data_IF_177935968439
#
_entry.id   IF_177935968439
#
_cell.length_a   1.000
_cell.length_b   1.000
_cell.length_c   1.000
_cell.angle_alpha   90.00
_cell.angle_beta   90.00
_cell.angle_gamma   90.00
#
_symmetry.space_group_name_H-M   'P 1'
#
loop_
_entity.id
_entity.type
_entity.pdbx_description
1 polymer ?
#
# COMPACT_ATOMS: atom_id res chain seq x y z
N UNK A 1 25.87 -46.29 1.45
CA UNK A 1 25.86 -45.33 1.31
C UNK A 1 26.04 -44.31 -0.32
N UNK A 2 24.45 -43.87 -0.47
CA UNK A 2 25.05 -42.83 -1.39
C UNK A 2 23.95 -41.51 -0.61
N UNK A 3 24.32 -40.53 -0.82
CA UNK A 3 23.77 -39.24 -0.32
C UNK A 3 22.92 -38.75 -1.11
N UNK A 4 21.72 -38.59 -1.09
CA UNK A 4 20.89 -37.84 -1.42
C UNK A 4 21.18 -36.41 -1.68
N UNK A 5 21.49 -35.57 -2.03
CA UNK A 5 21.83 -34.39 -2.45
C UNK A 5 20.99 -33.18 -2.58
N UNK A 6 20.06 -32.95 -2.25
CA UNK A 6 18.50 -32.26 -2.50
C UNK A 6 19.35 -30.56 -2.49
N UNK A 7 19.06 -30.43 -3.71
CA UNK A 7 19.47 -28.88 -3.94
C UNK A 7 17.92 -28.40 -4.23
N UNK A 8 17.81 -27.33 -3.27
CA UNK A 8 16.87 -26.93 -2.58
C UNK A 8 17.10 -25.73 -3.34
N UNK A 9 17.01 -25.70 -5.13
CA UNK A 9 16.49 -24.33 -5.47
C UNK A 9 15.96 -23.10 -5.28
N UNK A 10 16.75 -22.23 -4.25
CA UNK A 10 15.30 -21.38 -3.79
C UNK A 10 15.60 -20.56 -4.86
N UNK A 11 14.61 -20.21 -5.82
CA UNK A 11 13.87 -19.77 -6.62
C UNK A 11 13.41 -18.51 -5.94
N UNK A 12 14.43 -17.22 -5.39
CA UNK A 12 14.34 -15.82 -5.15
C UNK A 12 13.24 -15.16 -5.93
N UNK A 13 12.00 -15.87 -6.19
CA UNK A 13 11.30 -14.71 -6.98
C UNK A 13 11.14 -13.62 -6.60
N UNK A 14 11.70 -12.28 -7.37
CA UNK A 14 11.19 -11.37 -7.03
C UNK A 14 10.11 -10.94 -6.96
N UNK A 15 8.95 -10.94 -6.46
CA UNK A 15 8.02 -10.51 -6.33
C UNK A 15 7.11 -9.28 -6.55
N UNK A 16 7.60 -8.97 -7.98
CA UNK A 16 6.79 -7.59 -8.38
C UNK A 16 5.52 -7.87 -8.27
N UNK A 17 5.05 -6.95 -7.34
CA UNK A 17 3.60 -7.01 -7.59
C UNK A 17 3.17 -5.65 -8.53
N UNK A 18 1.75 -6.11 -9.35
CA UNK A 18 1.11 -5.42 -10.58
C UNK A 18 0.20 -4.74 -9.92
N UNK A 19 0.70 -3.27 -9.10
CA UNK A 19 -0.38 -2.35 -8.78
C UNK A 19 -1.25 -1.29 -9.50
N UNK A 20 -1.80 -1.25 -10.08
CA UNK A 20 -2.20 -0.06 -10.44
C UNK A 20 -1.85 1.16 -10.22
N UNK A 21 -1.37 1.99 -10.70
CA UNK A 21 -1.19 3.48 -10.37
C UNK A 21 -1.81 4.81 -10.36
N UNK A 22 -2.35 5.24 -9.14
CA UNK A 22 -2.92 7.01 -9.12
C UNK A 22 -2.27 7.40 -8.79
N UNK A 23 -2.12 9.16 -9.63
CA UNK A 23 -1.79 9.91 -9.09
C UNK A 23 -2.33 11.08 -8.36
N UNK A 24 -2.44 11.40 -7.02
CA UNK A 24 -2.47 12.16 -5.78
C UNK A 24 -3.19 13.58 -6.97
N UNK A 25 -2.64 14.15 -7.89
CA UNK A 25 -3.42 15.50 -8.49
C UNK A 25 -3.62 14.98 -9.44
N UNK A 26 -4.50 13.86 -9.98
CA UNK A 26 -5.66 13.69 -11.22
C UNK A 26 -6.07 14.08 -11.17
N UNK A 27 -6.74 14.91 -12.51
CA UNK A 27 -7.59 16.32 -12.43
C UNK A 27 -9.23 15.67 -12.15
N UNK A 28 -9.35 14.31 -12.01
CA UNK A 28 -10.88 13.61 -11.17
C UNK A 28 -10.88 14.02 -10.00
N UNK A 29 -10.17 14.17 -8.80
CA UNK A 29 -10.26 13.73 -7.67
C UNK A 29 -9.05 14.93 -7.14
N UNK A 30 -7.63 14.99 -7.65
CA UNK A 30 -6.82 16.23 -6.84
C UNK A 30 -7.39 17.61 -6.43
N UNK A 31 -8.51 17.75 -6.54
CA UNK A 31 -9.36 19.12 -6.11
C UNK A 31 -9.88 19.17 -4.60
N UNK A 32 -10.50 17.48 -4.18
CA UNK A 32 -11.21 17.28 -3.27
C UNK A 32 -10.74 17.43 -2.28
N UNK A 33 -11.30 17.97 -1.31
CA UNK A 33 -11.07 18.10 0.16
C UNK A 33 -10.78 16.49 0.60
N UNK A 34 -9.53 16.80 1.19
CA UNK A 34 -8.97 15.61 2.02
C UNK A 34 -9.07 16.01 3.30
N UNK A 35 -9.93 14.87 3.45
CA UNK A 35 -10.51 14.33 5.34
C UNK A 35 -11.88 15.24 5.15
N UNK A 36 -11.41 16.27 6.50
CA UNK A 36 -12.18 17.31 7.11
C UNK A 36 -11.03 18.08 7.04
N UNK A 37 -9.83 18.60 6.64
CA UNK A 37 -8.66 19.58 6.72
C UNK A 37 -9.23 20.60 5.44
N UNK A 38 -8.11 21.62 5.39
CA UNK A 38 -8.46 22.46 4.34
C UNK A 38 -7.30 21.98 2.94
N UNK A 39 -6.57 20.62 3.34
CA UNK A 39 -5.29 20.12 1.74
C UNK A 39 -6.68 19.32 1.11
N UNK A 40 -6.09 19.35 0.22
CA UNK A 40 -6.77 18.48 -1.19
C UNK A 40 -5.93 17.22 -1.30
N UNK A 41 -6.51 16.38 -2.14
CA UNK A 41 -6.26 15.39 -2.56
C UNK A 41 -4.28 15.38 -3.21
N UNK A 42 -4.71 16.83 -3.83
CA UNK A 42 -3.01 16.94 -4.54
C UNK A 42 -2.38 17.68 -3.68
N UNK A 43 -2.83 18.48 -2.62
CA UNK A 43 -1.52 18.68 -1.99
C UNK A 43 -1.20 18.38 -0.96
N UNK A 44 -2.07 16.77 -0.52
CA UNK A 44 -1.39 15.61 0.67
C UNK A 44 -1.88 14.34 0.62
N UNK A 45 -2.52 14.41 -0.10
CA UNK A 45 -3.31 12.91 -0.54
C UNK A 45 -2.49 11.48 -0.89
N UNK A 46 -0.90 11.58 -0.58
CA UNK A 46 -0.05 10.41 -1.13
C UNK A 46 -0.43 9.78 -0.26
N UNK A 47 -0.73 9.46 1.22
CA UNK A 47 -1.24 8.26 1.80
C UNK A 47 -2.12 7.35 1.33
N UNK A 48 -3.39 8.11 1.14
CA UNK A 48 -4.14 7.18 0.64
C UNK A 48 -4.60 7.34 -0.47
N UNK A 49 -3.88 7.88 -1.34
CA UNK A 49 -3.49 7.23 -2.83
C UNK A 49 -2.88 5.79 -2.51
N UNK A 50 -1.71 5.68 -1.92
CA UNK A 50 -1.08 4.47 -2.07
C UNK A 50 -2.24 3.24 -1.29
N UNK A 51 -2.67 3.63 -0.29
CA UNK A 51 -3.83 2.86 0.24
C UNK A 51 -4.80 2.39 -1.19
N UNK A 52 -5.32 3.08 -1.84
CA UNK A 52 -6.03 2.83 -2.90
C UNK A 52 -5.44 2.49 -3.98
N UNK A 53 -4.83 2.59 -4.33
CA UNK A 53 -3.75 1.69 -5.20
C UNK A 53 -3.42 0.08 -4.42
N UNK A 54 -3.36 -0.42 -3.34
CA UNK A 54 -3.21 -1.30 -2.66
C UNK A 54 -4.52 -2.22 -2.80
N UNK A 55 -5.81 -1.53 -2.23
CA UNK A 55 -6.83 -1.79 -2.16
C UNK A 55 -7.40 -2.46 -3.44
N UNK A 56 -7.85 -1.62 -4.33
CA UNK A 56 -8.02 -1.57 -5.60
C UNK A 56 -7.67 -3.01 -6.44
N UNK A 57 -6.00 -2.87 -6.55
CA UNK A 57 -5.43 -4.46 -6.82
C UNK A 57 -6.35 -5.61 -6.19
N UNK A 58 -7.20 -5.94 -5.14
CA UNK A 58 -7.65 -7.02 -4.57
C UNK A 58 -8.75 -6.78 -4.52
N UNK A 59 -9.45 -6.01 -5.63
CA UNK A 59 -11.09 -6.09 -5.82
C UNK A 59 -11.79 -5.51 -4.81
N UNK A 60 -11.25 -4.41 -3.89
CA UNK A 60 -11.85 -3.97 -2.67
C UNK A 60 -12.83 -3.26 -3.12
N UNK A 61 -14.02 -2.98 -3.38
CA UNK A 61 -14.47 -2.18 -3.29
C UNK A 61 -15.50 -1.13 -1.82
N UNK A 62 -15.32 0.15 -2.25
CA UNK A 62 -15.20 1.05 -1.44
C UNK A 62 -16.74 1.56 -1.19
N UNK A 63 -16.79 2.68 -1.85
CA UNK A 63 -17.85 3.51 -2.97
C UNK A 63 -18.12 3.48 -4.20
N UNK A 64 -18.15 2.04 -4.85
CA UNK A 64 -17.61 1.32 -5.98
C UNK A 64 -16.30 0.82 -5.91
N UNK A 65 -15.40 1.14 -7.30
CA UNK A 65 -14.20 1.43 -7.76
C UNK A 65 -13.41 1.77 -6.59
N UNK A 66 -12.23 1.38 -6.21
CA UNK A 66 -11.40 1.91 -5.00
C UNK A 66 -10.95 3.13 -5.98
N UNK A 67 -10.96 3.83 -5.69
CA UNK A 67 -9.71 4.93 -5.82
C UNK A 67 -9.43 6.32 -4.99
N UNK A 68 -8.62 7.08 -5.34
CA UNK A 68 -8.44 8.34 -4.14
C UNK A 68 -9.79 8.86 -3.57
N UNK A 69 -10.46 9.09 -4.44
CA UNK A 69 -12.05 10.00 -4.32
C UNK A 69 -12.79 9.18 -3.47
N UNK A 70 -12.76 7.53 -3.77
CA UNK A 70 -13.70 6.91 -3.63
C UNK A 70 -13.20 6.41 -1.94
N UNK A 71 -12.14 6.18 -1.56
CA UNK A 71 -11.02 5.91 -0.37
C UNK A 71 -11.42 7.23 0.25
N UNK A 72 -11.57 8.50 -0.04
CA UNK A 72 -10.86 9.43 0.85
C UNK A 72 -12.53 9.93 1.22
N UNK A 73 -13.37 9.70 0.65
CA UNK A 73 -14.69 9.76 1.14
C UNK A 73 -15.29 8.37 1.74
N UNK A 74 -14.77 7.54 1.69
CA UNK A 74 -15.22 6.07 2.49
C UNK A 74 -14.57 6.34 3.89
N UNK A 75 -13.22 6.68 4.35
CA UNK A 75 -12.42 7.42 5.18
C UNK A 75 -13.43 8.41 6.04
N UNK A 76 -13.65 9.46 5.28
CA UNK A 76 -14.62 10.29 6.34
C UNK A 76 -15.65 9.72 6.90
N UNK A 77 -16.16 8.82 6.05
CA UNK A 77 -17.59 8.06 6.72
C UNK A 77 -17.28 7.18 7.87
N UNK A 78 -16.02 6.68 7.61
CA UNK A 78 -15.84 5.41 8.61
C UNK A 78 -14.86 5.62 9.86
N UNK A 79 -14.17 6.87 10.07
CA UNK A 79 -13.25 6.93 11.30
C UNK A 79 -12.21 6.81 10.56
N UNK A 80 -11.83 7.07 9.54
CA UNK A 80 -10.48 7.20 8.80
C UNK A 80 -9.53 8.42 9.03
N UNK A 81 -10.24 9.57 9.31
CA UNK A 81 -9.42 10.35 9.90
C UNK A 81 -9.37 10.97 11.48
N UNK A 82 -8.01 11.51 11.83
CA UNK A 82 -8.11 12.17 12.95
C UNK A 82 -7.91 13.62 12.82
N UNK A 83 -8.05 14.78 13.49
CA UNK A 83 -7.37 15.80 13.46
C UNK A 83 -7.34 16.66 12.49
N UNK A 84 -7.99 16.51 11.34
CA UNK A 84 -8.69 16.67 9.96
C UNK A 84 -8.22 15.83 8.88
N UNK A 85 -6.82 15.57 8.41
CA UNK A 85 -6.53 14.71 7.74
C UNK A 85 -5.52 13.79 8.07
N UNK A 86 -5.22 13.23 9.01
CA UNK A 86 -4.51 12.48 9.73
C UNK A 86 -4.88 11.02 9.69
N UNK A 87 -4.86 10.30 9.16
CA UNK A 87 -4.86 8.62 8.75
C UNK A 87 -4.72 8.17 9.72
N UNK A 88 -5.85 7.42 10.07
CA UNK A 88 -6.20 6.22 11.42
C UNK A 88 -5.92 4.57 10.56
N UNK A 89 -4.58 4.24 10.71
CA UNK A 89 -4.12 3.17 10.40
C UNK A 89 -5.01 1.63 10.30
N UNK A 90 -5.55 1.52 11.62
CA UNK A 90 -6.35 0.64 11.77
C UNK A 90 -7.99 0.59 10.68
N UNK A 91 -8.34 1.96 10.52
CA UNK A 91 -9.74 2.28 9.76
C UNK A 91 -9.95 1.19 8.52
N UNK A 92 -9.14 0.32 8.13
CA UNK A 92 -8.97 -0.47 7.04
C UNK A 92 -9.43 -1.37 7.44
N UNK A 93 -9.12 -2.24 8.47
CA UNK A 93 -9.35 -3.50 9.44
C UNK A 93 -10.82 -3.61 8.98
N UNK A 94 -11.96 -2.38 8.32
CA UNK A 94 -12.98 -3.54 7.89
C UNK A 94 -13.30 -3.60 6.40
N UNK A 95 -12.06 -3.59 6.11
CA UNK A 95 -12.15 -3.65 4.54
C UNK A 95 -11.69 -5.41 4.28
N UNK A 96 -10.64 -5.65 5.05
CA UNK A 96 -9.92 -6.68 5.12
C UNK A 96 -8.62 -7.02 5.31
N UNK A 97 -8.36 -5.64 5.48
CA UNK A 97 -6.75 -5.39 5.19
C UNK A 97 -6.63 -4.65 7.10
N UNK A 98 -5.69 -5.70 7.70
CA UNK A 98 -4.94 -5.11 8.95
C UNK A 98 -3.84 -4.81 8.74
N UNK A 99 -3.98 -3.87 10.10
CA UNK A 99 -2.80 -2.92 10.01
C UNK A 99 -1.81 -3.72 11.44
N UNK A 100 -0.80 -3.77 10.42
CA UNK A 100 0.67 -4.68 11.23
C UNK A 100 1.66 -3.89 12.28
N UNK A 101 1.46 -2.39 12.00
CA UNK A 101 2.82 -1.59 12.55
C UNK A 101 3.15 -0.91 11.37
N UNK A 102 4.37 -0.23 12.24
CA UNK A 102 5.61 0.56 11.36
C UNK A 102 6.67 -0.10 11.78
N UNK A 103 7.72 -0.47 10.55
CA UNK A 103 9.03 -1.25 10.58
C UNK A 103 10.14 -0.81 9.67
N UNK A 104 11.29 -0.72 10.21
CA UNK A 104 12.50 -0.19 9.49
C UNK A 104 12.62 -0.31 7.89
N UNK A 105 13.02 0.19 7.45
CA UNK A 105 13.13 0.06 6.05
C UNK A 105 14.38 -0.93 5.61
N UNK A 106 15.13 -1.87 6.72
CA UNK A 106 15.42 -3.56 6.42
C UNK A 106 14.92 -4.26 6.61
N UNK A 107 14.00 -3.59 7.76
CA UNK A 107 12.63 -4.86 8.19
C UNK A 107 11.60 -4.81 6.78
N UNK A 108 11.19 -3.70 6.31
CA UNK A 108 10.68 -3.54 4.62
C UNK A 108 10.73 -4.84 3.96
N UNK A 109 11.74 -5.22 3.72
CA UNK A 109 12.09 -6.68 2.75
C UNK A 109 11.09 -7.71 3.03
N UNK A 110 11.56 -8.10 4.59
CA UNK A 110 11.08 -9.35 5.45
C UNK A 110 9.76 -9.22 5.44
N UNK A 111 8.70 -8.04 5.76
CA UNK A 111 7.42 -8.02 5.15
C UNK A 111 7.25 -8.17 3.96
N UNK A 112 7.74 -7.55 2.94
CA UNK A 112 7.50 -7.86 1.76
C UNK A 112 7.37 -9.23 1.61
N UNK A 113 8.15 -9.95 1.52
CA UNK A 113 8.53 -11.69 0.82
C UNK A 113 7.63 -11.89 2.05
N UNK A 114 6.91 -11.95 3.28
CA UNK A 114 6.40 -12.68 3.91
C UNK A 114 4.61 -12.35 3.73
N UNK A 115 4.34 -11.49 2.28
CA UNK A 115 3.05 -11.18 1.73
C UNK A 115 2.48 -10.36 2.05
N UNK A 116 3.49 -9.42 2.47
CA UNK A 116 2.26 -7.97 3.16
C UNK A 116 2.84 -7.27 2.18
N UNK A 117 1.60 -5.97 2.34
CA UNK A 117 1.93 -4.93 1.61
C UNK A 117 2.16 -3.39 2.26
N UNK A 118 3.20 -2.99 1.73
CA UNK A 118 4.31 -2.31 2.11
C UNK A 118 4.33 -0.80 1.85
N UNK A 119 3.69 -0.01 2.45
CA UNK A 119 3.66 1.77 2.20
C UNK A 119 4.91 2.42 3.18
N UNK A 120 5.88 2.98 2.50
CA UNK A 120 7.38 3.31 2.57
C UNK A 120 6.86 4.80 2.62
N UNK A 121 7.19 5.65 3.69
CA UNK A 121 7.33 6.81 4.76
C UNK A 121 8.85 7.17 4.27
N UNK A 122 8.77 8.28 3.36
CA UNK A 122 10.11 8.92 2.26
C UNK A 122 10.04 10.28 2.80
N UNK A 123 11.14 10.89 2.29
CA UNK A 123 11.17 12.25 2.33
C UNK A 123 11.39 13.01 3.66
N UNK A 124 12.01 12.39 4.87
CA UNK A 124 12.13 12.67 6.43
C UNK A 124 10.80 12.81 6.79
N UNK A 125 9.66 11.82 6.32
CA UNK A 125 8.26 11.63 7.15
C UNK A 125 6.94 12.48 6.40
N UNK A 126 7.55 13.71 5.23
CA UNK A 126 6.58 14.38 4.61
C UNK A 126 5.88 13.33 3.26
N UNK A 127 5.91 11.91 3.12
CA UNK A 127 5.86 11.62 1.71
C UNK A 127 5.29 10.17 2.03
N UNK A 128 4.36 9.69 1.11
CA UNK A 128 4.11 8.47 1.90
C UNK A 128 4.16 7.49 -0.01
N UNK A 129 4.17 6.81 -0.35
CA UNK A 129 4.59 5.51 -1.88
C UNK A 129 4.45 4.10 -1.22
N UNK A 130 3.90 3.60 -1.95
CA UNK A 130 3.15 1.97 -2.77
C UNK A 130 4.61 1.43 -2.82
N UNK A 131 5.25 0.59 -2.02
CA UNK A 131 6.00 -0.34 -2.74
C UNK A 131 5.55 -1.47 -3.71
N UNK A 132 6.33 -1.75 -4.75
CA UNK A 132 6.05 -2.90 -5.49
C UNK A 132 7.18 -3.66 -5.57
N UNK A 133 8.27 -3.61 -5.28
CA UNK A 133 9.48 -4.70 -5.77
C UNK A 133 10.07 -3.82 -5.10
N UNK A 134 11.71 -4.82 -4.70
CA UNK A 134 12.93 -4.33 -4.24
C UNK A 134 13.86 -4.85 -5.21
N UNK A 135 15.09 -4.03 -5.19
CA UNK A 135 16.29 -5.01 -5.63
C UNK A 135 17.50 -4.21 -5.20
N UNK A 136 18.33 -5.01 -4.67
CA UNK A 136 19.50 -5.07 -3.79
C UNK A 136 18.92 -3.48 -2.66
N UNK A 137 19.44 -2.46 -2.51
CA UNK A 137 18.93 -1.40 -1.24
C UNK A 137 18.14 -0.80 -1.86
N UNK A 138 18.06 -0.73 -2.86
CA UNK A 138 16.37 0.43 -3.78
C UNK A 138 15.16 -0.28 -3.65
N UNK A 139 13.74 0.26 -3.03
CA UNK A 139 12.87 -0.17 -2.96
C UNK A 139 12.15 0.26 -4.19
N UNK A 140 11.39 -0.42 -4.84
CA UNK A 140 10.73 0.27 -6.56
C UNK A 140 9.27 0.63 -5.78
N UNK A 141 8.98 1.43 -6.35
CA UNK A 141 7.52 2.14 -5.90
C UNK A 141 6.55 2.88 -6.92
N UNK A 142 5.37 2.59 -6.73
CA UNK A 142 4.10 3.72 -7.05
C UNK A 142 4.25 4.85 -6.30
N UNK A 143 4.15 5.91 -6.69
CA UNK A 143 4.67 7.37 -6.31
C UNK A 143 3.39 7.66 -6.46
N UNK A 144 2.43 8.11 -5.49
CA UNK A 144 1.53 9.23 -5.90
C UNK A 144 1.50 10.45 -6.13
N UNK A 145 3.06 11.21 -5.72
CA UNK A 145 2.79 12.56 -5.91
C UNK A 145 3.62 13.04 -6.44
N UNK A 146 4.76 12.45 -7.06
CA UNK A 146 6.43 12.69 -7.83
C UNK A 146 6.04 11.59 -8.86
N UNK A 147 6.97 11.79 -10.18
CA UNK A 147 7.30 11.15 -10.57
C UNK A 147 8.71 10.38 -10.66
N UNK A 148 8.33 9.43 -9.40
CA UNK A 148 9.57 8.71 -8.88
C UNK A 148 9.27 7.51 -9.31
N UNK A 149 10.00 6.59 -9.31
CA UNK A 149 9.70 4.68 -9.35
C UNK A 149 10.49 4.44 -8.65
N UNK A 150 11.52 4.95 -7.78
CA UNK A 150 12.30 4.13 -6.42
C UNK A 150 12.94 5.23 -5.44
N UNK A 151 13.23 4.26 -4.46
CA UNK A 151 14.05 5.24 -3.36
C UNK A 151 14.76 4.06 -2.68
N UNK A 152 15.96 4.69 -2.74
CA UNK A 152 17.09 3.93 -1.99
C UNK A 152 16.51 3.55 -0.22
N UNK A 153 16.94 2.81 0.58
CA UNK A 153 16.73 2.10 1.40
C UNK A 153 17.09 3.56 2.77
N UNK A 154 18.34 4.40 2.50
CA UNK A 154 18.19 5.28 3.44
C UNK A 154 17.66 6.78 3.05
N UNK A 155 16.65 6.94 2.14
CA UNK A 155 15.52 7.38 1.73
C UNK A 155 14.54 7.39 2.71
N UNK A 156 14.14 5.85 3.11
CA UNK A 156 12.71 5.39 4.02
C UNK A 156 12.79 5.93 5.18
N UNK A 157 12.00 6.34 5.74
CA UNK A 157 12.10 7.03 7.27
C UNK A 157 11.39 6.07 8.14
N UNK A 158 10.21 4.88 7.52
CA UNK A 158 10.00 3.80 8.01
C UNK A 158 9.27 3.05 6.80
N UNK A 159 8.42 2.27 7.43
CA UNK A 159 7.48 1.20 6.25
C UNK A 159 6.48 1.05 6.88
N UNK A 160 5.21 0.91 6.96
CA UNK A 160 3.96 1.06 7.53
C UNK A 160 3.46 -0.21 6.59
N UNK A 161 2.73 -1.19 7.36
CA UNK A 161 2.37 -2.48 6.82
C UNK A 161 0.79 -3.23 7.07
N UNK A 162 0.03 -3.88 5.75
CA UNK A 162 -0.65 -4.56 6.22
C UNK A 162 -0.62 -6.09 5.49
N UNK A 163 -1.62 -6.85 6.61
CA UNK A 163 -2.17 -8.37 5.74
C UNK A 163 -3.35 -7.97 5.35
N UNK A 164 -3.91 -9.35 4.60
CA UNK A 164 -4.88 -9.57 4.16
C UNK A 164 -5.13 -11.31 4.04
N UNK A 165 -6.42 -11.69 4.42
CA UNK A 165 -6.63 -13.10 4.05
C UNK A 165 -6.74 -13.49 2.87
N UNK A 166 -5.54 -14.39 2.80
CA UNK A 166 -5.18 -15.06 1.16
C UNK A 166 -6.22 -15.78 1.22
N UNK A 167 -7.09 -16.38 2.20
CA UNK A 167 -7.92 -17.69 1.54
C UNK A 167 -9.27 -16.94 1.32
N UNK A 168 -9.65 -15.60 1.94
CA UNK A 168 -10.74 -14.76 1.39
C UNK A 168 -10.70 -13.97 0.21
N UNK A 169 -9.37 -13.96 -0.31
CA UNK A 169 -8.75 -13.30 -1.98
C UNK A 169 -9.38 -14.76 -2.62
N UNK A 170 -8.49 -15.99 -2.07
CA UNK A 170 -8.48 -16.89 -2.90
C UNK A 170 -10.66 -17.81 -3.27
N UNK A 171 -10.95 -17.71 -2.39
CA UNK A 171 -12.46 -18.02 -2.72
C UNK A 171 -12.86 -17.14 -3.24
N UNK A 172 -12.68 -15.90 -3.14
CA UNK A 172 -13.75 -14.72 -3.73
C UNK A 172 -13.51 -14.82 -4.94
N UNK A 173 -12.11 -15.20 -5.48
CA UNK A 173 -11.60 -14.41 -7.04
C UNK A 173 -11.15 -15.69 -7.53
N UNK A 174 -10.66 -17.16 -7.18
CA UNK A 174 -10.41 -18.01 -7.84
C UNK A 174 -11.27 -19.68 -7.60
N UNK A 175 -12.14 -19.40 -6.52
CA UNK A 175 -13.34 -20.29 -6.44
C UNK A 175 -14.54 -19.99 -6.77
N UNK A 176 -15.13 -18.67 -6.88
CA UNK A 176 -16.27 -17.97 -7.00
C UNK A 176 -16.96 -18.75 -6.04
N UNK A 177 -16.68 -19.12 -4.71
CA UNK A 177 -17.94 -19.54 -3.75
C UNK A 177 -17.71 -18.13 -2.43
N UNK A 178 -19.24 -17.82 -2.95
CA UNK A 178 -19.94 -17.18 -1.64
C UNK A 178 -20.66 -18.30 -0.96
#
# INVERSE_FOLDING_TARGET
MKQVISVLLIIAVAHARSYTLYKQCDATWGKDQLGTSSNTICSAGCLISSVAMMLHTYGVTTDGTTTPRTMNTWLKKNGGYASGDLFVWGSIDKLGFHYQGKFTAAQAKSKFDAGQHVILCVNSGGHYVLMTSYSGDTFNVNDPGYSKTSYPASGVTNAATYTHSKITYFKNHVLNLE
#
